data_IF_209952935495
#
_entry.id   IF_209952935495
#
_cell.length_a   1.000
_cell.length_b   1.000
_cell.length_c   1.000
_cell.angle_alpha   90.00
_cell.angle_beta   90.00
_cell.angle_gamma   90.00
#
_symmetry.space_group_name_H-M   'P 1'
#
loop_
_entity.id
_entity.type
_entity.pdbx_description
1 polymer ?
#
# COMPACT_ATOMS: atom_id res chain seq x y z
N UNK A 1 -20.49 0.20 9.68
CA UNK A 1 -20.40 -0.18 8.86
C UNK A 1 -21.16 -0.95 7.85
N UNK A 2 -22.34 -1.68 8.22
CA UNK A 2 -23.42 -2.20 7.48
C UNK A 2 -24.29 -1.03 7.42
N UNK A 3 -24.68 -0.54 8.23
CA UNK A 3 -25.58 0.87 8.35
C UNK A 3 -25.20 2.02 7.08
N UNK A 4 -24.09 2.36 7.66
CA UNK A 4 -23.45 2.97 6.29
C UNK A 4 -23.33 2.86 4.86
N UNK A 5 -22.98 1.99 4.75
CA UNK A 5 -23.06 1.16 3.29
C UNK A 5 -24.85 1.03 2.92
N UNK A 6 -25.68 0.93 3.72
CA UNK A 6 -27.06 0.85 2.94
C UNK A 6 -27.65 2.27 3.53
N UNK A 7 -26.73 3.37 3.90
CA UNK A 7 -27.45 4.46 3.78
C UNK A 7 -27.01 5.13 2.28
N UNK A 8 -25.50 5.22 2.39
CA UNK A 8 -24.95 5.61 1.12
C UNK A 8 -25.57 4.93 -0.16
N UNK A 9 -25.94 3.54 -0.27
CA UNK A 9 -26.90 3.18 -1.15
C UNK A 9 -28.14 4.23 -1.89
N UNK A 10 -28.60 4.49 -0.89
CA UNK A 10 -30.20 5.34 -1.06
C UNK A 10 -29.87 6.79 -1.30
N UNK A 11 -28.51 7.11 -1.55
CA UNK A 11 -28.15 8.51 -2.31
C UNK A 11 -27.68 8.34 -3.78
N UNK A 12 -28.07 8.70 -4.71
CA UNK A 12 -28.05 8.36 -6.19
C UNK A 12 -26.95 8.69 -6.31
N UNK A 13 -26.10 9.89 -6.19
CA UNK A 13 -24.73 9.88 -6.71
C UNK A 13 -23.26 9.29 -5.59
N UNK A 14 -23.47 8.66 -4.43
CA UNK A 14 -23.04 7.82 -4.11
C UNK A 14 -23.15 6.69 -4.56
N UNK A 15 -24.18 6.37 -4.99
CA UNK A 15 -24.68 4.51 -5.66
C UNK A 15 -23.58 4.73 -7.00
N UNK A 16 -23.59 5.88 -8.16
CA UNK A 16 -23.00 5.63 -8.76
C UNK A 16 -21.35 5.44 -8.78
N UNK A 17 -20.51 6.54 -7.75
CA UNK A 17 -19.31 6.44 -7.60
C UNK A 17 -19.17 5.35 -6.66
N UNK A 18 -19.92 4.83 -6.54
CA UNK A 18 -19.39 2.68 -5.83
C UNK A 18 -20.23 2.08 -6.56
N UNK A 19 -20.93 2.13 -7.85
CA UNK A 19 -20.65 1.12 -9.16
C UNK A 19 -19.94 1.47 -9.92
N UNK A 20 -19.55 2.63 -10.18
CA UNK A 20 -18.07 2.95 -10.79
C UNK A 20 -16.84 2.40 -10.67
N UNK A 21 -16.63 2.26 -8.83
CA UNK A 21 -15.50 1.58 -8.44
C UNK A 21 -15.73 0.26 -8.49
N UNK A 22 -17.03 -0.16 -8.26
CA UNK A 22 -16.93 -1.45 -8.49
C UNK A 22 -16.82 -2.29 -10.04
N UNK A 23 -17.05 -1.70 -10.84
CA UNK A 23 -16.94 -1.71 -12.56
C UNK A 23 -15.59 -1.47 -12.41
N UNK A 24 -14.88 -0.90 -12.67
CA UNK A 24 -13.12 -0.80 -12.50
C UNK A 24 -12.53 -1.52 -11.62
N UNK A 25 -13.04 -2.44 -10.96
CA UNK A 25 -12.46 -3.71 -10.13
C UNK A 25 -12.93 -4.62 -10.68
N UNK A 26 -13.79 -4.66 -11.62
CA UNK A 26 -14.22 -5.76 -12.44
C UNK A 26 -13.09 -6.19 -13.55
N UNK A 27 -12.99 -4.74 -14.35
CA UNK A 27 -12.48 -4.63 -15.28
C UNK A 27 -10.81 -5.03 -15.17
N UNK A 28 -10.36 -4.57 -14.40
CA UNK A 28 -9.12 -5.07 -13.29
C UNK A 28 -9.07 -6.42 -13.49
N UNK A 29 -10.02 -6.85 -12.55
CA UNK A 29 -9.99 -8.35 -12.43
C UNK A 29 -9.93 -9.40 -14.03
N UNK A 30 -11.01 -8.79 -14.96
CA UNK A 30 -10.52 -9.31 -16.20
C UNK A 30 -9.67 -8.91 -16.82
N UNK A 31 -8.68 -8.60 -17.00
CA UNK A 31 -7.06 -7.97 -17.31
C UNK A 31 -6.56 -8.31 -16.67
N UNK A 32 -6.29 -9.21 -15.47
CA UNK A 32 -5.71 -9.90 -14.49
C UNK A 32 -5.28 -11.38 -15.34
N UNK A 33 -6.56 -11.85 -15.94
CA UNK A 33 -6.97 -13.13 -16.21
C UNK A 33 -6.69 -13.27 -17.83
N UNK A 34 -6.53 -12.33 -18.07
CA UNK A 34 -6.07 -12.42 -19.57
C UNK A 34 -3.98 -12.61 -19.70
N UNK A 35 -4.00 -13.70 -20.23
CA UNK A 35 -2.76 -14.56 -20.81
C UNK A 35 -2.25 -13.30 -21.27
N UNK A 36 -0.46 -12.98 -21.56
CA UNK A 36 -0.21 -12.28 -22.79
C UNK A 36 0.42 -13.76 -23.41
N UNK A 37 -0.14 -13.53 -24.81
CA UNK A 37 0.86 -14.58 -26.03
C UNK A 37 2.09 -14.51 -26.25
N UNK A 38 2.44 -15.93 -26.49
CA UNK A 38 3.60 -16.38 -26.92
C UNK A 38 4.50 -16.74 -25.39
N UNK A 39 3.72 -16.78 -24.25
CA UNK A 39 4.21 -17.44 -22.72
C UNK A 39 3.67 -19.06 -22.67
N UNK A 40 4.00 -20.19 -22.17
CA UNK A 40 3.78 -20.78 -21.64
C UNK A 40 3.52 -20.95 -19.98
N UNK A 41 2.95 -20.62 -19.48
CA UNK A 41 2.84 -20.52 -17.97
C UNK A 41 2.90 -21.46 -17.30
N UNK A 42 2.93 -22.94 -17.61
CA UNK A 42 3.36 -24.11 -16.85
C UNK A 42 4.82 -24.00 -16.17
N UNK A 43 5.74 -23.66 -16.78
CA UNK A 43 7.05 -23.49 -16.55
C UNK A 43 7.05 -22.81 -15.18
N UNK A 44 6.36 -21.60 -15.11
CA UNK A 44 6.75 -20.24 -14.32
C UNK A 44 5.96 -20.54 -12.88
N UNK A 45 5.08 -21.36 -12.57
CA UNK A 45 3.91 -21.98 -11.68
C UNK A 45 5.28 -22.79 -10.61
N UNK A 46 5.65 -23.55 -11.36
CA UNK A 46 7.31 -24.26 -10.27
C UNK A 46 7.88 -22.91 -9.55
N UNK A 47 8.57 -21.93 -10.20
CA UNK A 47 9.41 -20.94 -9.73
C UNK A 47 9.20 -20.29 -8.68
N UNK A 48 7.55 -19.70 -8.61
CA UNK A 48 6.95 -18.93 -7.57
C UNK A 48 6.74 -19.98 -6.24
N UNK A 49 6.36 -21.15 -6.60
CA UNK A 49 6.42 -21.80 -5.46
C UNK A 49 6.81 -21.95 -4.05
N UNK A 50 8.31 -21.51 -4.20
CA UNK A 50 9.89 -21.65 -3.58
C UNK A 50 9.57 -20.69 -2.84
N UNK A 51 9.18 -19.51 -2.22
CA UNK A 51 9.23 -18.61 -1.10
C UNK A 51 9.99 -17.64 -1.72
N UNK A 52 10.21 -17.48 -3.22
CA UNK A 52 11.41 -16.26 -3.39
C UNK A 52 10.69 -14.91 -3.29
N UNK A 53 11.35 -14.21 -3.49
CA UNK A 53 11.02 -12.28 -3.48
C UNK A 53 9.91 -12.15 -4.66
N UNK A 54 9.93 -12.69 -5.63
CA UNK A 54 9.54 -13.07 -7.03
C UNK A 54 7.72 -13.54 -6.50
N UNK A 55 7.45 -15.25 -5.91
CA UNK A 55 6.36 -15.20 -4.91
C UNK A 55 5.78 -14.13 -4.28
N UNK A 56 6.54 -13.20 -3.66
CA UNK A 56 5.81 -12.07 -2.75
C UNK A 56 5.00 -10.71 -4.06
N UNK A 57 6.06 -10.77 -4.94
CA UNK A 57 5.65 -9.56 -5.76
C UNK A 57 4.33 -10.32 -7.26
N UNK A 58 4.28 -11.56 -6.92
CA UNK A 58 3.14 -12.23 -7.84
C UNK A 58 1.91 -12.18 -6.51
N UNK A 59 1.88 -12.65 -5.47
CA UNK A 59 0.88 -11.98 -4.01
C UNK A 59 0.74 -10.48 -4.54
N UNK A 60 1.50 -9.71 -4.28
CA UNK A 60 0.98 -8.09 -4.28
C UNK A 60 0.27 -7.60 -5.95
N UNK A 61 0.09 -8.47 -6.91
CA UNK A 61 -0.20 -8.66 -8.44
C UNK A 61 -1.59 -9.91 -8.13
N UNK A 62 -1.65 -10.32 -7.19
CA UNK A 62 -3.21 -11.09 -7.24
C UNK A 62 -3.11 -12.07 -7.95
N UNK A 63 -1.43 -13.06 -8.38
CA UNK A 63 -1.15 -14.20 -9.21
C UNK A 63 -1.26 -13.54 -10.30
N UNK A 64 -1.16 -12.62 -11.23
CA UNK A 64 -1.19 -11.96 -12.38
C UNK A 64 -0.06 -12.47 -12.76
N UNK A 65 1.52 -11.88 -12.21
CA UNK A 65 2.48 -12.43 -12.49
C UNK A 65 3.01 -13.86 -13.08
N UNK A 66 2.80 -14.94 -11.51
CA UNK A 66 2.71 -16.30 -11.98
C UNK A 66 2.36 -16.79 -13.19
N UNK A 67 1.22 -16.55 -13.65
CA UNK A 67 0.11 -16.69 -14.61
C UNK A 67 0.77 -15.77 -16.11
N UNK A 68 1.43 -14.67 -16.21
CA UNK A 68 2.15 -13.68 -17.69
C UNK A 68 0.65 -13.28 -17.62
N UNK A 69 0.11 -12.61 -16.61
CA UNK A 69 -1.38 -11.63 -17.69
C UNK A 69 -0.83 -10.30 -17.85
N UNK A 70 -1.82 -9.85 -18.45
CA UNK A 70 -1.74 -8.41 -19.30
C UNK A 70 -1.58 -7.40 -17.56
N UNK A 71 -2.15 -7.77 -16.35
CA UNK A 71 -1.81 -6.53 -15.75
C UNK A 71 -0.69 -7.70 -14.78
N UNK A 72 0.36 -8.28 -15.17
CA UNK A 72 1.59 -8.84 -14.34
C UNK A 72 2.24 -8.13 -13.02
N UNK A 73 2.63 -6.77 -14.01
CA UNK A 73 3.34 -5.93 -13.32
C UNK A 73 2.71 -5.34 -11.97
N UNK A 74 1.63 -5.13 -12.28
CA UNK A 74 0.32 -4.90 -11.21
C UNK A 74 0.68 -3.08 -10.87
N UNK A 75 0.59 -2.75 -9.77
CA UNK A 75 0.75 -1.52 -9.23
C UNK A 75 2.38 -0.80 -9.25
N UNK A 76 3.27 -1.76 -8.94
CA UNK A 76 4.36 -2.01 -8.50
C UNK A 76 5.19 -0.50 -9.18
N UNK A 77 5.23 -0.52 -10.59
CA UNK A 77 5.80 0.25 -11.34
C UNK A 77 5.80 1.72 -10.62
N UNK A 78 4.12 2.42 -10.60
CA UNK A 78 4.09 3.58 -10.41
C UNK A 78 4.15 3.88 -8.65
N UNK A 79 4.27 2.57 -7.78
CA UNK A 79 4.56 2.53 -6.43
C UNK A 79 5.79 3.45 -6.68
N UNK A 80 7.17 2.48 -6.83
CA UNK A 80 8.29 2.96 -7.17
C UNK A 80 8.18 4.35 -7.60
N UNK A 81 8.01 4.81 -8.56
CA UNK A 81 7.74 6.15 -9.10
C UNK A 81 7.15 7.24 -8.47
N UNK A 82 6.15 7.24 -7.88
CA UNK A 82 5.59 7.90 -6.48
C UNK A 82 6.94 7.94 -5.20
N UNK A 83 7.29 6.81 -4.81
CA UNK A 83 7.93 7.19 -3.82
C UNK A 83 9.68 8.00 -4.58
N UNK A 84 9.74 7.71 -5.84
CA UNK A 84 11.19 8.44 -5.99
C UNK A 84 10.93 10.20 -6.07
N UNK A 85 9.80 10.39 -6.72
CA UNK A 85 8.95 11.32 -7.10
C UNK A 85 9.16 12.14 -5.55
N UNK A 86 8.30 11.42 -4.70
CA UNK A 86 8.19 12.38 -3.38
C UNK A 86 9.78 12.60 -2.67
N UNK A 87 10.05 11.88 -2.61
CA UNK A 87 11.61 11.69 -1.99
C UNK A 87 12.78 12.91 -2.66
N UNK A 88 12.27 12.76 -4.30
CA UNK A 88 12.66 14.17 -5.00
C UNK A 88 12.24 15.65 -4.66
N UNK A 89 11.14 15.69 -4.59
CA UNK A 89 10.35 16.56 -3.62
C UNK A 89 10.82 17.41 -2.86
N UNK A 90 10.98 16.59 -1.74
CA UNK A 90 12.12 16.87 -0.76
C UNK A 90 13.39 17.47 -0.99
N UNK A 91 14.04 16.60 -1.67
CA UNK A 91 15.70 16.58 -2.05
C UNK A 91 15.93 18.17 -2.65
N UNK A 92 14.70 18.04 -3.77
CA UNK A 92 15.02 19.46 -5.21
C UNK A 92 14.08 20.00 -4.96
N UNK A 93 14.86 21.60 -4.52
CA UNK A 93 14.10 22.98 -3.98
C UNK A 93 13.17 23.55 -4.93
N UNK A 94 13.00 23.23 -6.47
CA UNK A 94 12.80 23.34 -7.02
C UNK A 94 10.76 22.39 -7.64
N UNK A 95 11.43 21.06 -7.08
CA UNK A 95 10.25 20.30 -7.07
C UNK A 95 9.12 20.69 -5.82
N UNK A 96 10.00 20.91 -4.76
CA UNK A 96 9.36 21.50 -3.23
C UNK A 96 8.48 22.68 -4.25
N UNK A 97 9.26 23.47 -4.07
CA UNK A 97 8.43 25.14 -4.66
C UNK A 97 7.10 24.92 -5.34
N UNK A 98 6.84 23.81 -7.21
CA UNK A 98 5.97 23.33 -7.50
C UNK A 98 5.14 22.36 -6.69
N UNK A 99 5.36 21.99 -5.91
CA UNK A 99 4.31 21.39 -4.40
C UNK A 99 3.65 21.94 -3.98
N UNK A 100 4.29 23.52 -3.73
CA UNK A 100 3.52 24.59 -2.80
C UNK A 100 2.45 25.08 -4.00
N UNK A 101 2.82 25.18 -5.31
CA UNK A 101 1.66 25.71 -5.96
C UNK A 101 0.17 25.08 -6.12
N UNK A 102 -1.02 26.25 -6.24
CA UNK A 102 -2.08 25.67 -6.45
C UNK A 102 -2.37 24.37 -7.37
N UNK A 103 -1.98 24.26 -8.25
CA UNK A 103 -2.10 23.00 -9.13
C UNK A 103 -0.65 21.99 -9.60
N UNK A 104 0.07 22.23 -8.32
CA UNK A 104 1.16 21.36 -8.21
C UNK A 104 1.46 20.12 -8.14
N UNK A 105 0.12 19.71 -7.28
CA UNK A 105 -0.05 18.46 -7.10
C UNK A 105 -0.56 17.47 -7.85
N UNK A 106 -0.96 17.84 -9.04
CA UNK A 106 -1.40 17.43 -10.27
C UNK A 106 -0.22 17.16 -11.65
N UNK A 107 0.46 18.42 -11.57
CA UNK A 107 1.76 18.26 -12.14
C UNK A 107 2.67 17.63 -11.92
N UNK A 108 2.78 17.15 -10.17
CA UNK A 108 3.42 15.88 -9.87
C UNK A 108 3.16 14.84 -9.87
N UNK A 109 1.57 14.37 -9.79
CA UNK A 109 0.83 12.95 -10.25
C UNK A 109 1.38 13.17 -11.73
N UNK A 110 1.50 13.97 -12.81
CA UNK A 110 1.67 13.90 -14.09
C UNK A 110 3.65 13.24 -14.14
N UNK A 111 4.24 13.60 -13.29
CA UNK A 111 5.43 13.56 -13.37
C UNK A 111 5.75 12.12 -13.27
N UNK A 112 5.15 11.51 -11.87
CA UNK A 112 5.06 10.37 -11.52
C UNK A 112 4.21 8.96 -12.09
N UNK A 113 3.35 9.72 -12.56
CA UNK A 113 2.96 8.80 -14.13
C UNK A 113 3.58 8.61 -15.36
N UNK A 114 4.33 9.73 -15.47
CA UNK A 114 5.26 9.36 -16.03
C UNK A 114 6.49 8.41 -16.11
N UNK A 115 7.19 9.03 -14.49
CA UNK A 115 8.12 8.29 -13.96
C UNK A 115 7.72 6.64 -14.47
N UNK A 116 6.65 6.44 -13.44
CA UNK A 116 6.08 5.23 -13.85
C UNK A 116 6.10 4.64 -15.11
N UNK A 117 5.64 5.10 -16.42
CA UNK A 117 5.92 4.50 -17.57
C UNK A 117 7.13 4.06 -17.80
N UNK A 118 8.40 4.87 -17.67
CA UNK A 118 9.59 4.39 -17.86
C UNK A 118 9.78 3.24 -16.77
N UNK A 119 10.13 3.51 -15.70
CA UNK A 119 10.19 1.77 -14.46
C UNK A 119 9.15 0.74 -14.88
N UNK A 120 7.81 1.16 -15.78
CA UNK A 120 7.30 -0.06 -15.90
C UNK A 120 8.15 -0.84 -17.05
N UNK A 121 8.46 0.15 -18.16
CA UNK A 121 9.22 -0.21 -19.11
C UNK A 121 10.47 -1.45 -18.92
N UNK A 122 11.20 -0.22 -18.17
CA UNK A 122 12.41 -1.37 -17.50
C UNK A 122 12.28 -2.33 -16.86
N UNK A 123 11.55 -2.48 -16.45
CA UNK A 123 10.61 -3.91 -15.13
C UNK A 123 10.17 -4.88 -16.37
N UNK A 124 9.65 -4.35 -17.13
CA UNK A 124 8.86 -5.36 -18.65
C UNK A 124 9.91 -6.35 -19.13
N UNK A 125 11.56 -4.87 -19.56
CA UNK A 125 12.88 -6.03 -20.08
C UNK A 125 13.02 -6.59 -19.23
N UNK A 126 13.21 -6.87 -17.76
CA UNK A 126 13.87 -7.44 -16.87
C UNK A 126 12.70 -8.50 -16.62
N UNK A 127 11.40 -8.19 -16.46
CA UNK A 127 10.44 -9.65 -16.67
C UNK A 127 10.81 -10.30 -17.58
N UNK A 128 11.27 -10.03 -19.23
CA UNK A 128 11.25 -10.75 -20.82
C UNK A 128 12.55 -11.76 -20.19
N UNK A 129 13.64 -10.98 -19.42
CA UNK A 129 14.65 -11.67 -19.75
C UNK A 129 14.51 -12.96 -19.09
N UNK A 130 14.02 -12.65 -17.56
CA UNK A 130 13.83 -14.17 -16.48
C UNK A 130 12.61 -14.85 -17.21
N UNK A 131 11.79 -14.83 -18.10
CA UNK A 131 10.88 -15.43 -18.65
C UNK A 131 11.55 -16.46 -19.82
N UNK A 132 12.34 -15.45 -20.87
CA UNK A 132 13.08 -15.88 -21.90
C UNK A 132 13.93 -17.25 -21.49
N UNK A 133 15.01 -16.67 -19.92
CA UNK A 133 16.00 -17.85 -19.33
C UNK A 133 15.16 -18.87 -18.98
N UNK A 134 14.10 -18.90 -18.55
CA UNK A 134 12.94 -20.02 -18.20
C UNK A 134 12.76 -20.89 -19.25
N UNK A 135 13.15 -20.50 -20.74
CA UNK A 135 12.31 -21.24 -21.84
C UNK A 135 10.87 -21.59 -21.85
N UNK A 136 9.98 -20.60 -21.14
CA UNK A 136 8.92 -20.29 -21.47
C UNK A 136 8.22 -19.67 -22.10
N UNK A 137 9.42 -19.10 -23.22
CA UNK A 137 8.62 -18.68 -24.70
C UNK A 137 8.77 -19.26 -25.61
N UNK A 138 7.34 -19.48 -26.67
CA UNK A 138 7.14 -20.17 -27.56
C UNK A 138 7.91 -19.78 -29.15
N UNK A 139 8.87 -18.96 -29.15
CA UNK A 139 9.55 -18.45 -29.84
C UNK A 139 10.97 -17.52 -29.42
N UNK A 140 11.88 -17.80 -29.53
CA UNK A 140 13.59 -17.89 -28.60
C UNK A 140 14.42 -17.12 -29.60
N UNK A 141 14.10 -17.61 -31.45
CA UNK A 141 15.28 -17.23 -32.17
C UNK A 141 14.93 -16.22 -33.76
N UNK A 142 15.39 -15.99 -34.10
CA UNK A 142 15.13 -15.29 -35.40
C UNK A 142 13.99 -13.80 -35.43
N UNK A 143 13.67 -13.83 -36.36
CA UNK A 143 12.69 -12.46 -36.63
C UNK A 143 11.40 -12.45 -35.71
N UNK A 144 10.63 -13.70 -35.39
CA UNK A 144 10.12 -14.15 -34.59
C UNK A 144 10.05 -14.17 -33.00
N UNK A 145 11.34 -14.55 -32.59
CA UNK A 145 12.19 -13.80 -31.52
C UNK A 145 11.69 -12.77 -30.88
N UNK A 146 11.89 -11.74 -31.71
CA UNK A 146 12.52 -9.95 -31.85
C UNK A 146 10.77 -9.79 -31.93
N UNK A 147 10.14 -10.11 -32.50
CA UNK A 147 8.68 -9.44 -32.66
C UNK A 147 8.03 -10.22 -31.03
N UNK A 148 7.97 -11.29 -30.56
CA UNK A 148 7.47 -12.02 -29.71
C UNK A 148 8.37 -11.23 -28.54
N UNK A 149 9.30 -10.48 -28.27
CA UNK A 149 10.16 -9.66 -26.88
C UNK A 149 9.55 -8.24 -27.38
N UNK A 150 9.30 -8.03 -28.26
CA UNK A 150 8.45 -6.42 -28.41
C UNK A 150 6.78 -6.40 -28.31
N UNK A 151 6.23 -7.71 -28.31
CA UNK A 151 4.68 -7.45 -28.03
C UNK A 151 4.65 -8.03 -26.48
N UNK A 152 5.84 -8.81 -25.93
CA UNK A 152 5.69 -9.46 -24.72
C UNK A 152 5.96 -8.02 -23.46
N UNK A 153 7.12 -6.74 -24.26
CA UNK A 153 7.25 -5.79 -23.31
C UNK A 153 6.56 -4.77 -23.44
N UNK A 154 5.93 -4.68 -24.54
CA UNK A 154 4.89 -3.15 -25.05
C UNK A 154 3.66 -3.97 -24.07
N UNK A 155 3.28 -5.33 -24.30
CA UNK A 155 1.94 -5.77 -22.94
C UNK A 155 2.20 -5.61 -21.65
N UNK A 156 3.25 -5.71 -21.38
CA UNK A 156 3.16 -5.60 -19.71
C UNK A 156 3.36 -3.80 -19.68
N UNK A 157 4.39 -3.07 -20.43
CA UNK A 157 3.86 -1.81 -20.00
C UNK A 157 2.63 -1.03 -20.48
N UNK A 158 1.76 -1.46 -21.32
CA UNK A 158 0.31 -1.17 -21.18
C UNK A 158 -0.19 -1.39 -20.11
N UNK A 159 -0.26 -3.09 -19.77
CA UNK A 159 -0.80 -3.36 -18.85
C UNK A 159 -0.81 -2.53 -17.66
N UNK A 160 0.78 -2.05 -17.17
CA UNK A 160 1.06 -1.24 -15.69
C UNK A 160 0.30 0.10 -16.34
N UNK A 161 0.50 0.84 -17.32
CA UNK A 161 -0.43 2.35 -17.00
C UNK A 161 -2.00 1.96 -17.34
N UNK A 162 -2.21 0.97 -17.53
CA UNK A 162 -3.75 1.04 -17.91
C UNK A 162 -4.41 0.67 -16.22
N UNK A 163 -3.28 0.09 -15.44
CA UNK A 163 -3.84 -0.43 -13.78
C UNK A 163 -3.71 1.45 -13.65
N UNK A 164 -2.36 1.58 -14.06
CA UNK A 164 -2.41 3.28 -13.03
C UNK A 164 -3.59 4.43 -13.75
N UNK A 165 -4.48 4.44 -14.58
CA UNK A 165 -4.83 4.93 -15.03
C UNK A 165 -6.34 4.61 -14.52
N UNK A 166 -6.44 3.40 -14.61
CA UNK A 166 -8.13 2.88 -13.04
C UNK A 166 -7.64 3.33 -12.13
N UNK A 167 -6.70 3.28 -11.42
CA UNK A 167 -6.59 3.74 -10.33
C UNK A 167 -6.73 5.81 -10.07
N UNK A 168 -6.31 6.20 -11.03
CA UNK A 168 -6.67 7.82 -11.10
C UNK A 168 -7.83 8.07 -11.70
N UNK A 169 -8.93 6.85 -11.78
CA UNK A 169 -10.63 7.34 -12.85
C UNK A 169 -10.86 6.69 -11.37
N UNK A 170 -10.60 5.98 -10.42
CA UNK A 170 -11.24 5.66 -9.07
C UNK A 170 -11.70 7.10 -7.95
N UNK A 171 -9.77 7.56 -8.04
CA UNK A 171 -9.56 8.85 -7.44
C UNK A 171 -10.51 9.97 -7.88
N UNK A 172 -10.78 10.26 -8.78
CA UNK A 172 -11.65 10.99 -9.39
C UNK A 172 -12.92 10.92 -9.22
N UNK A 173 -13.61 9.45 -9.97
CA UNK A 173 -15.04 9.54 -10.21
C UNK A 173 -15.59 8.43 -8.85
N UNK A 174 -14.85 7.53 -8.68
CA UNK A 174 -14.94 7.09 -7.30
C UNK A 174 -15.40 7.46 -6.08
N UNK A 175 -15.19 6.12 -5.18
CA UNK A 175 -14.67 6.25 -3.72
C UNK A 175 -13.07 5.76 -3.17
N UNK A 176 -12.54 6.72 -2.16
CA UNK A 176 -11.66 5.88 -1.50
C UNK A 176 -10.01 6.27 -2.75
N UNK A 177 -9.01 6.03 -2.23
CA UNK A 177 -8.02 5.91 -2.97
C UNK A 177 -7.75 4.55 -4.30
N UNK A 178 -7.68 4.99 -5.43
CA UNK A 178 -8.03 3.81 -6.14
C UNK A 178 -7.08 3.09 -6.56
N UNK A 179 -5.68 3.35 -5.98
CA UNK A 179 -4.18 2.52 -5.81
C UNK A 179 -4.50 1.63 -4.79
N UNK A 180 -5.06 2.20 -3.98
CA UNK A 180 -4.93 1.70 -2.69
C UNK A 180 -6.12 0.34 -2.71
N UNK A 181 -7.25 0.35 -3.35
CA UNK A 181 -8.57 -0.25 -4.27
C UNK A 181 -7.81 -1.20 -4.73
N UNK A 182 -7.10 -0.98 -5.58
CA UNK A 182 -6.76 -2.36 -6.71
C UNK A 182 -5.52 -3.49 -5.60
N UNK A 183 -4.70 -2.95 -5.07
CA UNK A 183 -4.16 -3.31 -4.32
C UNK A 183 -4.71 -4.14 -3.22
N UNK A 184 -5.63 -3.96 -2.65
CA UNK A 184 -6.73 -4.79 -1.74
C UNK A 184 -7.40 -5.65 -3.19
N UNK A 185 -8.12 -5.05 -4.36
CA UNK A 185 -8.48 -6.54 -5.06
C UNK A 185 -7.58 -7.30 -4.88
N UNK A 186 -6.24 -6.85 -5.73
CA UNK A 186 -4.95 -7.89 -6.22
C UNK A 186 -5.27 -8.87 -4.71
N UNK A 187 -4.87 -8.35 -3.26
CA UNK A 187 -4.78 -9.37 -2.55
C UNK A 187 -5.99 -10.23 -2.09
N UNK A 188 -7.23 -9.47 -2.12
CA UNK A 188 -8.13 -10.55 -2.02
C UNK A 188 -8.53 -11.26 -2.47
N UNK A 189 -8.13 -11.11 -3.75
CA UNK A 189 -7.80 -12.37 -5.24
C UNK A 189 -7.39 -13.69 -4.80
N UNK A 190 -6.19 -13.25 -3.83
CA UNK A 190 -5.17 -14.65 -3.40
C UNK A 190 -6.22 -15.43 -2.42
N UNK A 191 -6.90 -14.92 -1.82
CA UNK A 191 -7.79 -15.84 -1.11
C UNK A 191 -7.78 -17.14 -1.22
N UNK A 192 -8.45 -17.54 -2.61
CA UNK A 192 -8.35 -18.44 -3.10
C UNK A 192 -7.09 -19.65 -2.99
N UNK A 193 -6.08 -19.49 -2.59
CA UNK A 193 -4.77 -20.07 -2.65
C UNK A 193 -4.72 -20.38 -1.36
N UNK A 194 -5.67 -19.72 -0.20
CA UNK A 194 -5.55 -19.86 0.92
C UNK A 194 -6.25 -21.59 1.66
N UNK A 195 -7.08 -21.07 0.45
CA UNK A 195 -8.18 -22.84 0.28
C UNK A 195 -7.25 -23.84 0.50
N UNK A 196 -6.52 -23.80 -0.64
CA UNK A 196 -5.39 -24.63 -1.15
C UNK A 196 -4.11 -24.44 -0.41
N UNK A 197 -3.91 -24.09 0.66
CA UNK A 197 -2.98 -24.07 1.44
C UNK A 197 -3.63 -24.83 2.56
N UNK A 198 -4.50 -24.57 3.13
CA UNK A 198 -5.37 -25.52 3.97
C UNK A 198 -5.70 -26.42 4.04
N UNK A 199 -6.16 -26.61 3.27
CA UNK A 199 -6.47 -27.88 2.32
C UNK A 199 -5.00 -29.21 2.63
N UNK A 200 -4.03 -28.34 1.90
CA UNK A 200 -2.92 -29.19 1.94
C UNK A 200 -2.40 -28.98 3.26
N UNK A 201 -2.80 -28.40 3.83
CA UNK A 201 -1.92 -28.68 5.69
C UNK A 201 -2.87 -29.60 6.41
N UNK A 202 -3.81 -29.68 6.05
CA UNK A 202 -5.24 -30.89 6.65
C UNK A 202 -4.60 -32.12 6.68
N UNK A 203 -4.21 -32.29 4.85
CA UNK A 203 -3.91 -33.55 4.27
C UNK A 203 -2.55 -34.19 4.90
N UNK A 204 -1.58 -33.21 5.40
CA UNK A 204 0.11 -33.26 5.96
C UNK A 204 -0.36 -33.50 7.72
N UNK A 205 -1.57 -33.34 7.90
CA UNK A 205 -1.99 -33.83 8.75
C UNK A 205 -2.82 -34.81 9.73
N UNK A 206 -3.80 -35.35 8.34
CA UNK A 206 -3.75 -36.91 7.86
C UNK A 206 -2.68 -37.69 7.90
N UNK A 207 -1.69 -37.23 7.24
CA UNK A 207 -0.63 -37.96 6.70
C UNK A 207 0.19 -38.37 7.72
N UNK A 208 -0.35 -37.86 9.15
CA UNK A 208 0.63 -38.52 10.16
C UNK A 208 1.68 -37.04 11.08
N UNK A 209 1.44 -35.81 10.33
CA UNK A 209 1.97 -34.44 10.97
C UNK A 209 0.94 -34.07 12.03
N UNK A 210 0.31 -34.57 13.10
CA UNK A 210 -0.40 -34.10 13.79
C UNK A 210 -0.58 -32.63 14.85
N UNK A 211 1.04 -32.30 14.44
CA UNK A 211 0.88 -30.95 15.03
C UNK A 211 0.26 -29.93 14.16
N UNK A 212 -0.35 -30.02 13.21
CA UNK A 212 -1.10 -29.09 11.74
C UNK A 212 -2.51 -29.34 12.64
N UNK A 213 -3.44 -29.81 13.31
CA UNK A 213 -4.42 -29.94 13.64
C UNK A 213 -4.53 -28.80 14.77
N UNK A 214 -3.12 -28.48 15.57
CA UNK A 214 -3.47 -27.63 16.44
C UNK A 214 -3.10 -26.23 16.31
N UNK A 215 -1.59 -26.09 15.06
CA UNK A 215 -1.10 -25.14 14.67
C UNK A 215 -1.98 -23.96 13.99
N UNK A 216 -3.15 -25.26 12.75
CA UNK A 216 -3.86 -24.47 12.28
C UNK A 216 -4.70 -23.59 12.58
N UNK A 217 -5.85 -24.02 13.48
CA UNK A 217 -6.79 -23.53 14.76
C UNK A 217 -6.42 -21.96 14.87
N UNK A 218 -4.99 -22.12 15.21
CA UNK A 218 -4.08 -21.51 16.33
C UNK A 218 -3.90 -19.97 14.95
N UNK A 219 -3.36 -20.41 13.87
CA UNK A 219 -3.23 -19.34 12.66
C UNK A 219 -4.29 -18.66 12.42
N UNK A 220 -5.57 -19.16 12.12
CA UNK A 220 -6.58 -18.26 12.57
C UNK A 220 -7.09 -17.67 13.38
N UNK A 221 -6.92 -17.97 14.85
CA UNK A 221 -7.26 -17.38 15.83
C UNK A 221 -6.47 -16.19 15.79
N UNK A 222 -5.24 -16.02 15.54
CA UNK A 222 -3.75 -15.40 15.48
C UNK A 222 -4.28 -14.65 15.05
N UNK A 223 -4.92 -14.82 13.12
CA UNK A 223 -4.99 -13.65 11.95
C UNK A 223 -6.27 -12.73 12.42
N UNK A 224 -7.21 -13.21 13.38
CA UNK A 224 -8.32 -12.81 13.98
C UNK A 224 -8.11 -11.51 14.98
N UNK A 225 -7.13 -11.76 15.92
CA UNK A 225 -6.25 -11.33 17.05
C UNK A 225 -5.59 -10.03 16.29
N UNK A 226 -4.64 -10.10 15.28
CA UNK A 226 -4.33 -9.32 14.42
C UNK A 226 -5.04 -8.51 13.96
N UNK A 227 -6.22 -8.93 13.28
CA UNK A 227 -7.21 -8.04 12.50
C UNK A 227 -8.07 -7.54 13.68
N UNK A 228 -8.09 -7.39 14.67
CA UNK A 228 -8.41 -6.59 15.87
C UNK A 228 -7.42 -5.54 16.03
N UNK A 229 -6.24 -6.05 16.51
CA UNK A 229 -5.43 -5.10 17.03
C UNK A 229 -5.45 -3.94 15.97
N UNK A 230 -4.99 -4.01 14.59
CA UNK A 230 -4.65 -3.63 13.55
C UNK A 230 -6.25 -2.41 13.73
N UNK A 231 -7.33 -2.76 13.47
CA UNK A 231 -8.85 -1.97 13.48
C UNK A 231 -8.54 -1.09 15.21
N UNK A 232 -7.96 -1.58 16.12
CA UNK A 232 -8.14 -0.78 17.41
C UNK A 232 -6.86 0.34 17.22
N UNK A 233 -5.76 0.12 16.87
CA UNK A 233 -4.66 1.24 16.63
C UNK A 233 -4.88 1.89 15.53
N UNK A 234 -5.21 1.55 14.31
CA UNK A 234 -5.94 2.47 13.23
C UNK A 234 -6.93 3.36 13.83
N UNK A 235 -7.89 3.14 14.54
CA UNK A 235 -9.18 4.13 15.41
C UNK A 235 -8.66 4.90 16.32
N UNK A 236 -7.46 4.58 17.12
CA UNK A 236 -6.69 5.30 18.42
C UNK A 236 -6.68 6.94 17.77
N UNK A 237 -7.01 7.83 18.37
CA UNK A 237 -6.37 9.07 18.31
C UNK A 237 -6.25 9.58 19.69
N UNK A 238 -5.53 10.61 19.45
CA UNK A 238 -5.08 11.35 20.77
C UNK A 238 -5.75 12.68 20.84
N UNK A 239 -6.53 13.23 21.11
CA UNK A 239 -7.47 14.49 21.15
C UNK A 239 -6.39 15.26 22.15
N UNK A 240 -6.53 16.48 21.27
CA UNK A 240 -5.91 17.76 21.91
C UNK A 240 -6.89 18.91 22.08
N UNK A 241 -7.16 19.65 23.49
CA UNK A 241 -8.37 19.86 23.27
C UNK A 241 -7.93 21.19 22.90
N UNK A 242 -8.60 22.20 22.23
CA UNK A 242 -8.13 23.62 21.87
C UNK A 242 -9.36 24.38 22.61
N UNK A 243 -9.53 25.24 22.93
CA UNK A 243 -10.02 26.71 23.15
C UNK A 243 -10.42 27.65 22.98
N UNK A 244 -11.68 27.97 22.41
CA UNK A 244 -11.52 28.97 21.46
C UNK A 244 -12.22 30.27 22.11
N UNK A 245 -11.42 31.95 22.25
CA UNK A 245 -12.01 32.98 23.14
C UNK A 245 -13.50 32.79 22.34
N UNK A 246 -13.92 33.39 23.94
CA UNK A 246 -15.57 34.01 23.74
C UNK A 246 -15.49 35.09 22.88
N UNK A 247 -16.16 35.54 21.74
CA UNK A 247 -16.78 36.58 21.13
C UNK A 247 -17.94 37.65 22.00
N UNK A 248 -17.93 38.29 23.11
CA UNK A 248 -19.33 39.77 23.25
C UNK A 248 -19.52 39.96 22.23
N UNK A 249 -20.64 39.79 21.33
CA UNK A 249 -20.88 40.88 20.80
C UNK A 249 -22.54 41.30 21.14
N UNK A 250 -22.59 42.52 21.73
CA UNK A 250 -23.22 43.29 22.27
C UNK A 250 -23.90 42.44 23.70
N UNK A 251 -25.00 42.55 24.20
CA UNK A 251 -25.36 41.59 25.64
C UNK A 251 -25.21 40.17 25.46
N UNK A 252 -24.68 39.62 24.39
CA UNK A 252 -24.65 37.51 23.95
C UNK A 252 -23.59 37.35 24.05
N UNK A 253 -22.73 36.63 24.72
CA UNK A 253 -21.60 35.53 24.41
C UNK A 253 -21.99 34.44 23.41
N UNK A 254 -21.47 35.14 22.54
CA UNK A 254 -21.14 33.79 21.56
C UNK A 254 -19.79 33.00 21.17
N UNK A 255 -19.69 32.19 21.19
CA UNK A 255 -18.30 31.40 20.97
C UNK A 255 -18.31 30.33 22.56
N UNK A 256 -16.83 29.96 22.75
CA UNK A 256 -16.44 29.31 23.78
C UNK A 256 -16.71 27.80 23.73
N UNK A 257 -17.21 27.61 22.40
CA UNK A 257 -17.01 26.01 22.32
C UNK A 257 -15.22 25.36 22.48
N UNK A 258 -15.20 24.27 23.12
CA UNK A 258 -14.27 23.31 23.15
C UNK A 258 -14.25 22.63 22.15
N UNK A 259 -13.01 22.61 21.17
CA UNK A 259 -13.55 21.44 20.06
C UNK A 259 -11.83 20.83 20.51
N UNK A 260 -11.56 19.78 19.57
CA UNK A 260 -10.51 18.87 19.97
C UNK A 260 -9.93 18.52 18.56
N UNK A 261 -8.32 18.60 18.70
CA UNK A 261 -7.40 18.45 17.43
C UNK A 261 -7.41 16.67 17.48
N UNK A 262 -7.89 16.24 16.70
CA UNK A 262 -7.64 15.04 16.47
C UNK A 262 -6.11 14.36 16.13
N UNK A 263 -5.51 13.44 17.06
CA UNK A 263 -3.99 13.12 16.56
C UNK A 263 -4.66 11.67 16.03
N UNK A 264 -4.25 10.85 14.65
CA UNK A 264 -4.23 9.66 14.91
C UNK A 264 -3.00 8.64 15.08
N UNK A 265 -3.57 7.99 15.69
CA UNK A 265 -1.97 7.02 16.00
C UNK A 265 -1.06 6.66 14.89
N UNK A 266 -2.20 5.73 13.66
CA UNK A 266 -1.69 6.10 12.36
C UNK A 266 -2.01 7.02 11.56
N UNK A 267 -1.11 8.21 11.63
CA UNK A 267 -1.24 9.16 10.58
C UNK A 267 -0.82 9.16 9.72
N UNK A 268 -0.02 7.95 8.85
CA UNK A 268 0.64 7.63 7.85
C UNK A 268 -0.16 6.71 6.72
N UNK A 269 -1.16 6.14 7.30
CA UNK A 269 -1.70 4.96 7.05
C UNK A 269 -1.27 3.25 6.95
N UNK A 270 -1.04 3.19 5.95
CA UNK A 270 -0.39 1.87 5.08
C UNK A 270 0.91 2.65 3.59
N UNK A 271 1.21 3.65 4.17
CA UNK A 271 2.13 3.83 2.90
C UNK A 271 3.55 3.28 3.07
N UNK A 272 3.94 3.83 4.21
CA UNK A 272 5.07 3.32 4.92
C UNK A 272 5.70 2.25 4.60
N UNK A 273 4.81 1.32 4.68
CA UNK A 273 4.67 -0.10 4.92
C UNK A 273 4.69 -0.42 3.21
N UNK A 274 4.00 -0.12 2.50
CA UNK A 274 3.88 -0.52 0.72
C UNK A 274 5.40 0.46 0.42
N UNK A 275 5.74 1.30 0.24
CA UNK A 275 6.68 2.10 0.07
C UNK A 275 8.20 1.40 0.78
N UNK A 276 8.45 1.04 2.09
CA UNK A 276 9.13 -0.11 2.45
C UNK A 276 9.87 -0.95 1.87
N UNK A 277 7.86 -2.22 1.59
CA UNK A 277 8.68 -3.15 1.08
C UNK A 277 8.86 -3.46 -0.66
N UNK A 278 8.20 -1.87 -1.32
CA UNK A 278 8.88 -1.85 -2.78
C UNK A 278 10.32 -1.68 -2.78
N UNK A 279 10.99 -0.49 -2.14
CA UNK A 279 12.47 -0.36 -1.88
C UNK A 279 13.19 -1.38 -1.28
N UNK A 280 13.08 -2.24 -0.18
CA UNK A 280 13.32 -3.36 0.30
C UNK A 280 13.67 -4.66 -1.23
N UNK A 281 12.58 -4.86 -1.70
CA UNK A 281 12.28 -5.75 -2.94
C UNK A 281 13.00 -5.46 -4.02
N UNK A 282 13.84 -3.96 -4.09
CA UNK A 282 14.27 -3.63 -5.72
C UNK A 282 15.84 -4.75 -6.06
N UNK A 283 16.89 -4.59 -4.95
CA UNK A 283 17.85 -5.72 -4.62
C UNK A 283 17.79 -7.06 -5.16
N UNK A 284 16.17 -7.67 -4.80
CA UNK A 284 16.22 -8.78 -4.38
C UNK A 284 15.51 -9.30 -5.95
N UNK A 285 14.98 -8.38 -6.50
CA UNK A 285 14.05 -8.26 -7.80
C UNK A 285 15.39 -8.13 -8.92
N UNK A 286 16.59 -7.27 -8.69
CA UNK A 286 17.46 -7.41 -9.58
C UNK A 286 18.19 -8.50 -9.70
N UNK A 287 18.60 -8.84 -8.32
CA UNK A 287 19.67 -10.19 -8.10
C UNK A 287 18.41 -11.38 -9.28
N UNK A 288 16.94 -11.37 -9.46
CA UNK A 288 16.35 -12.18 -9.84
C UNK A 288 16.23 -12.67 -11.67
N UNK A 289 16.78 -10.94 -11.61
CA UNK A 289 17.06 -10.27 -13.22
C UNK A 289 17.69 -10.96 -13.99
N UNK A 290 19.58 -10.64 -12.93
CA UNK A 290 20.69 -10.81 -13.49
C UNK A 290 21.05 -12.52 -13.39
N UNK A 291 20.34 -13.81 -12.41
CA UNK A 291 20.16 -15.21 -12.31
C UNK A 291 21.97 -15.32 -11.78
N UNK A 292 22.59 -14.21 -10.59
CA UNK A 292 24.14 -14.60 -10.94
C UNK A 292 24.35 -15.43 -10.43
N UNK A 293 24.89 -16.52 -11.04
CA UNK A 293 25.71 -17.95 -10.52
C UNK A 293 27.04 -17.74 -9.16
N UNK A 294 26.77 -18.89 -8.23
CA UNK A 294 27.52 -18.42 -6.81
C UNK A 294 28.49 -18.99 -7.43
N UNK A 295 28.94 -19.55 -8.33
CA UNK A 295 30.61 -20.25 -8.64
C UNK A 295 31.11 -19.23 -9.01
N UNK A 296 30.36 -17.80 -10.25
CA UNK A 296 31.23 -16.98 -10.71
C UNK A 296 31.43 -15.58 -10.13
N UNK A 297 30.00 -15.10 -9.51
CA UNK A 297 30.58 -13.82 -8.65
C UNK A 297 29.83 -14.37 -7.13
N UNK A 298 30.32 -15.37 -6.29
CA UNK A 298 29.68 -15.28 -4.63
C UNK A 298 29.77 -14.01 -3.62
N UNK A 299 29.87 -12.89 -4.43
CA UNK A 299 29.80 -11.57 -3.36
C UNK A 299 28.87 -10.99 -3.88
N UNK A 300 28.21 -11.09 -5.25
CA UNK A 300 27.13 -10.80 -5.70
C UNK A 300 26.08 -11.64 -4.90
N UNK A 301 26.42 -12.68 -5.28
CA UNK A 301 25.41 -13.83 -5.17
C UNK A 301 24.66 -13.77 -3.65
N UNK A 302 25.73 -13.64 -2.77
CA UNK A 302 25.63 -13.90 -1.40
C UNK A 302 25.12 -12.66 -0.77
N UNK A 303 25.50 -11.12 -1.31
CA UNK A 303 24.47 -9.80 -1.29
C UNK A 303 23.23 -10.09 -1.76
N UNK A 304 22.71 -10.49 -2.78
CA UNK A 304 21.45 -10.71 -3.46
C UNK A 304 20.83 -11.54 -2.74
N UNK A 305 21.28 -12.37 -2.28
CA UNK A 305 20.93 -13.71 -1.32
C UNK A 305 20.41 -13.07 -0.08
N UNK A 306 21.30 -12.20 0.74
CA UNK A 306 21.32 -11.69 1.94
C UNK A 306 19.46 -10.69 1.49
N UNK A 307 19.10 -10.27 0.70
CA UNK A 307 17.65 -9.87 0.35
C UNK A 307 16.87 -10.68 0.21
N UNK A 308 16.72 -11.86 0.53
CA UNK A 308 15.65 -12.72 0.61
C UNK A 308 14.75 -12.86 1.82
N UNK A 309 13.44 -12.69 1.36
CA UNK A 309 12.29 -13.06 2.63
C UNK A 309 12.28 -13.30 3.87
N UNK A 310 13.11 -14.51 3.58
CA UNK A 310 13.32 -15.34 5.39
C UNK A 310 14.68 -14.96 6.05
N UNK A 311 15.48 -13.77 4.88
CA UNK A 311 17.01 -13.08 6.06
C UNK A 311 16.45 -12.65 6.80
N UNK A 312 17.48 -12.70 8.25
CA UNK A 312 17.79 -11.78 9.10
C UNK A 312 17.43 -10.24 8.85
N UNK A 313 18.67 -9.98 7.90
CA UNK A 313 19.02 -8.69 7.43
C UNK A 313 17.91 -8.17 7.03
N UNK A 314 16.93 -8.98 5.89
CA UNK A 314 15.86 -8.23 5.36
C UNK A 314 15.10 -8.15 6.06
N UNK A 315 14.91 -8.45 7.50
CA UNK A 315 13.85 -8.36 8.59
C UNK A 315 14.38 -6.98 9.09
N UNK A 316 15.76 -6.80 9.59
CA UNK A 316 16.35 -5.57 10.27
C UNK A 316 15.94 -4.20 9.04
N UNK A 317 16.39 -4.18 8.04
CA UNK A 317 16.34 -3.69 7.03
C UNK A 317 15.21 -2.66 6.47
N UNK A 318 14.04 -4.09 6.87
CA UNK A 318 12.93 -3.82 6.72
C UNK A 318 11.83 -2.79 7.45
N UNK A 319 12.18 -3.38 8.61
CA UNK A 319 11.56 -2.26 10.17
C UNK A 319 12.35 -0.81 9.98
N UNK A 320 13.89 -1.36 9.72
CA UNK A 320 14.40 0.67 9.82
C UNK A 320 13.70 1.05 8.65
N UNK A 321 13.34 0.72 7.82
CA UNK A 321 12.59 1.45 6.77
C UNK A 321 11.32 1.70 6.81
N UNK A 322 10.61 0.94 7.33
CA UNK A 322 9.41 1.12 8.12
C UNK A 322 9.85 2.77 8.76
N UNK A 323 10.28 2.24 10.12
CA UNK A 323 10.32 3.35 10.91
C UNK A 323 10.82 4.49 10.29
N UNK A 324 11.63 4.81 9.17
CA UNK A 324 12.13 6.05 8.49
C UNK A 324 11.20 6.46 7.60
N UNK A 325 10.33 5.67 7.00
CA UNK A 325 9.76 6.46 6.27
C UNK A 325 8.18 6.66 6.97
N UNK A 326 7.72 5.90 7.93
CA UNK A 326 6.68 6.18 8.65
C UNK A 326 7.23 8.15 9.59
N UNK A 327 8.13 8.40 9.89
CA UNK A 327 8.56 9.41 10.12
C UNK A 327 8.50 10.68 9.02
N UNK A 328 9.49 10.32 8.22
CA UNK A 328 9.27 10.73 6.54
C UNK A 328 7.63 11.54 6.23
N UNK A 329 6.43 10.43 5.99
CA UNK A 329 5.69 10.78 5.96
C UNK A 329 4.72 11.55 6.94
N UNK A 330 4.77 11.47 8.15
CA UNK A 330 4.44 12.14 8.76
C UNK A 330 4.76 13.67 8.82
N UNK A 331 6.12 14.20 8.61
CA UNK A 331 6.58 15.22 8.65
C UNK A 331 6.75 15.94 7.44
N UNK A 332 5.77 15.33 6.10
CA UNK A 332 5.59 15.65 5.03
C UNK A 332 4.36 16.12 5.42
N UNK A 333 3.42 15.31 5.86
CA UNK A 333 1.75 15.49 5.98
C UNK A 333 1.31 16.63 6.72
N UNK A 334 2.03 16.26 7.79
CA UNK A 334 1.49 17.38 9.19
C UNK A 334 2.71 18.52 9.13
N UNK A 335 2.24 20.15 8.80
CA UNK A 335 3.37 21.02 9.45
C UNK A 335 2.86 21.71 11.01
N UNK A 336 3.72 21.34 12.15
CA UNK A 336 3.41 22.08 13.32
C UNK A 336 2.83 23.01 13.56
N UNK A 337 3.77 24.02 12.46
CA UNK A 337 3.83 25.49 12.34
C UNK A 337 2.83 26.23 11.84
N UNK A 338 2.31 25.28 10.39
CA UNK A 338 0.79 25.82 10.15
C UNK A 338 -0.23 25.42 10.75
N UNK A 339 0.22 24.47 11.60
CA UNK A 339 -1.17 24.02 12.71
C UNK A 339 -1.25 25.37 13.76
N UNK A 340 -0.37 25.60 14.55
CA UNK A 340 -0.10 26.80 15.23
C UNK A 340 -0.53 27.61 15.23
N UNK A 341 -0.23 28.63 13.63
CA UNK A 341 -0.51 29.58 12.99
C UNK A 341 -2.23 29.42 12.68
N UNK A 342 -2.57 28.70 12.31
CA UNK A 342 -4.16 28.14 11.83
C UNK A 342 -5.26 28.30 13.20
N UNK A 343 -4.70 27.66 14.24
CA UNK A 343 -5.06 27.48 15.68
C UNK A 343 -5.02 29.35 15.85
N UNK A 344 -4.12 29.74 16.14
CA UNK A 344 -3.75 31.75 16.30
C UNK A 344 -4.80 32.29 14.98
N UNK A 345 -4.58 32.06 14.05
CA UNK A 345 -5.81 32.76 13.02
C UNK A 345 -7.46 33.35 13.58
N UNK A 346 -7.55 31.65 14.13
CA UNK A 346 -9.00 31.57 15.00
C UNK A 346 -9.35 31.44 15.63
N UNK A 347 -8.12 32.46 16.56
CA UNK A 347 -8.39 32.46 18.22
C UNK A 347 -8.67 31.51 18.82
N UNK A 348 -8.06 29.91 18.69
CA UNK A 348 -7.89 28.52 19.51
C UNK A 348 -6.61 28.64 20.43
N UNK A 349 -6.77 28.06 21.31
CA UNK A 349 -5.51 28.23 21.97
C UNK A 349 -5.71 26.48 22.67
N UNK A 350 -4.15 26.39 22.84
CA UNK A 350 -4.38 25.08 23.62
C UNK A 350 -3.98 25.57 25.52
N UNK A 351 -5.03 24.66 26.33
CA UNK A 351 -4.57 25.12 27.44
C UNK A 351 -3.19 24.95 28.11
N UNK A 352 -2.96 25.98 28.76
CA UNK A 352 -1.06 25.95 29.30
C UNK A 352 -0.38 26.20 28.26
N UNK A 353 -0.17 26.57 26.89
CA UNK A 353 0.48 27.15 26.31
C UNK A 353 -0.21 28.51 25.39
N UNK A 354 1.20 28.84 25.49
CA UNK A 354 0.77 30.25 24.45
C UNK A 354 0.61 30.33 23.33
N UNK A 355 0.14 31.10 22.47
CA UNK A 355 -0.12 30.83 20.94
C UNK A 355 1.36 31.22 19.95
N UNK A 356 1.80 30.66 19.18
CA UNK A 356 2.59 30.38 18.18
C UNK A 356 4.21 28.97 18.69
N UNK A 357 5.21 29.62 18.84
CA UNK A 357 6.41 29.23 19.00
C UNK A 357 6.17 27.87 20.22
N UNK A 358 5.47 28.24 20.82
CA UNK A 358 5.31 26.82 22.00
C UNK A 358 4.53 26.14 21.85
N UNK A 359 2.86 26.79 21.51
CA UNK A 359 2.15 25.98 20.77
C UNK A 359 3.16 24.58 19.47
N UNK A 360 3.34 25.37 18.55
CA UNK A 360 4.29 24.36 17.34
C UNK A 360 5.19 23.48 18.14
N UNK A 361 5.79 23.80 19.36
CA UNK A 361 6.65 22.94 19.99
C UNK A 361 6.34 21.73 20.84
N UNK A 362 5.00 22.21 21.11
CA UNK A 362 3.98 21.04 21.99
C UNK A 362 3.41 20.12 20.69
N UNK A 363 2.87 20.38 19.70
CA UNK A 363 2.36 19.77 18.92
C UNK A 363 3.30 18.68 18.08
N UNK A 364 5.05 19.52 18.02
CA UNK A 364 6.10 18.52 17.47
C UNK A 364 6.28 17.38 18.35
N UNK A 365 6.50 18.14 19.33
CA UNK A 365 6.73 16.71 20.86
C UNK A 365 5.85 15.69 20.32
N UNK A 366 4.07 15.94 20.41
CA UNK A 366 3.52 15.23 20.82
C UNK A 366 3.35 14.29 19.37
N UNK A 367 3.19 14.57 18.03
CA UNK A 367 3.37 13.99 16.67
C UNK A 367 4.76 13.02 16.88
N UNK A 368 6.03 14.03 17.63
CA UNK A 368 6.87 12.64 17.37
C UNK A 368 6.99 11.39 18.37
N UNK A 369 6.46 11.65 19.56
CA UNK A 369 6.02 10.34 20.60
C UNK A 369 5.01 10.12 19.95
N UNK A 370 3.63 10.29 19.18
CA UNK A 370 2.79 9.50 18.52
C UNK A 370 3.29 8.81 17.02
N UNK A 371 4.13 9.25 16.44
CA UNK A 371 5.03 8.60 15.04
C UNK A 371 5.76 7.56 15.54
N UNK A 372 6.37 7.71 16.52
CA UNK A 372 7.04 6.28 17.43
C UNK A 372 6.36 5.39 17.62
N UNK A 373 5.32 5.61 18.42
CA UNK A 373 4.23 4.28 18.38
C UNK A 373 3.33 3.80 17.27
N UNK A 374 3.23 4.65 16.25
CA UNK A 374 2.69 3.95 15.01
C UNK A 374 3.70 3.36 14.40
N UNK A 375 5.12 3.63 13.99
CA UNK A 375 5.85 3.07 13.39
C UNK A 375 5.81 1.61 14.32
N UNK A 376 6.32 1.65 15.85
CA UNK A 376 6.77 0.15 16.02
C UNK A 376 5.36 -0.55 16.19
N UNK A 377 3.53 -0.06 16.28
CA UNK A 377 2.99 -0.85 15.75
C UNK A 377 2.78 -1.14 14.11
N UNK A 378 3.11 -0.80 12.90
CA UNK A 378 3.02 -0.66 12.06
C UNK A 378 4.52 -1.84 11.54
N UNK A 379 5.68 -1.78 12.03
CA UNK A 379 6.63 -2.96 12.18
C UNK A 379 6.44 -3.84 12.57
N UNK A 380 5.66 -4.20 14.19
CA UNK A 380 5.28 -5.17 14.38
C UNK A 380 4.59 -6.21 13.50
N UNK A 381 3.36 -5.72 12.85
CA UNK A 381 2.51 -6.06 12.41
C UNK A 381 2.85 -6.73 11.01
N UNK A 382 4.29 -5.84 10.63
CA UNK A 382 4.39 -5.99 9.14
C UNK A 382 5.45 -7.40 9.12
N UNK A 383 6.62 -7.55 10.29
CA UNK A 383 7.16 -8.45 10.92
C UNK A 383 6.84 -9.54 10.86
N UNK A 384 5.38 -9.37 12.04
CA UNK A 384 5.11 -11.05 12.59
C UNK A 384 4.97 -12.13 11.89
N UNK A 385 4.56 -11.64 10.51
CA UNK A 385 4.23 -13.43 9.59
C UNK A 385 5.54 -14.05 9.35
N UNK A 386 6.79 -12.86 8.99
CA UNK A 386 8.08 -13.48 8.54
C UNK A 386 8.31 -14.11 9.64
N UNK A 387 8.30 -13.67 10.93
CA UNK A 387 8.89 -14.93 11.85
C UNK A 387 7.82 -15.74 11.95
N UNK A 388 6.87 -15.93 11.77
CA UNK A 388 5.89 -16.89 11.94
C UNK A 388 6.06 -18.05 10.85
N UNK A 389 6.02 -17.65 9.61
CA UNK A 389 6.67 -18.74 8.29
C UNK A 389 8.19 -19.45 8.48
N UNK A 390 9.09 -18.51 9.14
CA UNK A 390 10.29 -18.97 9.64
C UNK A 390 10.23 -19.83 10.70
N UNK A 391 9.49 -19.49 12.02
CA UNK A 391 9.00 -20.49 13.18
C UNK A 391 8.34 -22.03 12.39
N UNK A 392 7.27 -22.13 11.56
CA UNK A 392 6.31 -23.08 11.19
C UNK A 392 6.89 -23.68 10.11
N UNK A 393 7.82 -23.11 9.45
CA UNK A 393 8.39 -23.52 8.14
C UNK A 393 7.03 -23.45 7.28
N UNK A 394 6.13 -23.05 6.98
CA UNK A 394 5.11 -22.72 6.42
C UNK A 394 4.95 -21.02 5.67
N UNK A 395 4.79 -21.17 4.30
CA UNK A 395 4.93 -20.01 3.41
C UNK A 395 3.69 -19.59 3.41
N UNK A 396 3.55 -19.03 4.52
CA UNK A 396 2.15 -18.31 4.89
C UNK A 396 2.10 -17.16 4.02
N UNK A 397 1.54 -17.19 2.91
CA UNK A 397 1.37 -16.23 1.64
C UNK A 397 0.48 -14.95 2.06
N UNK A 398 -0.44 -15.09 3.25
CA UNK A 398 -1.12 -13.83 3.76
C UNK A 398 -0.10 -13.57 4.85
N UNK A 399 0.98 -13.00 4.44
CA UNK A 399 1.46 -11.89 5.32
C UNK A 399 0.65 -10.89 6.34
N UNK A 400 1.17 -10.06 7.25
CA UNK A 400 0.56 -9.48 8.16
C UNK A 400 0.83 -7.90 7.25
N UNK A 401 1.95 -7.65 6.71
CA UNK A 401 1.48 -6.95 5.44
C UNK A 401 0.14 -6.40 4.76
N UNK A 402 -0.23 -7.58 4.23
CA UNK A 402 -1.68 -8.18 3.13
C UNK A 402 -2.75 -7.60 4.39
N UNK A 403 -3.17 -8.14 5.72
CA UNK A 403 -3.63 -7.84 6.18
C UNK A 403 -3.82 -6.51 6.99
N UNK A 404 -2.96 -5.88 7.09
CA UNK A 404 -2.87 -3.79 7.16
C UNK A 404 -3.65 -3.51 6.09
N UNK A 405 -2.85 -3.91 4.29
CA UNK A 405 -3.09 -3.19 4.01
C UNK A 405 -5.04 -3.37 3.38
N UNK A 406 -5.21 -4.68 3.86
CA UNK A 406 -6.86 -4.87 3.71
C UNK A 406 -7.50 -4.35 4.30
N UNK A 407 -7.36 -4.58 5.70
CA UNK A 407 -8.22 -3.57 6.66
C UNK A 407 -8.25 -2.20 7.18
N UNK A 408 -6.75 -1.79 6.34
CA UNK A 408 -6.54 -0.29 6.62
C UNK A 408 -7.06 0.49 5.49
N UNK A 409 -6.91 -0.25 4.05
CA UNK A 409 -7.78 0.21 2.52
C UNK A 409 -9.88 0.15 3.29
N UNK A 410 -9.92 -1.03 3.57
CA UNK A 410 -11.34 -1.14 3.99
C UNK A 410 -12.16 0.26 5.00
N UNK A 411 -11.15 0.59 5.84
CA UNK A 411 -11.51 1.51 7.09
C UNK A 411 -11.15 2.86 6.12
N UNK A 412 -10.03 3.18 5.30
CA UNK A 412 -10.16 4.15 5.23
C UNK A 412 -11.18 4.67 3.83
N UNK A 413 -11.82 3.62 3.01
CA UNK A 413 -13.09 3.72 2.01
C UNK A 413 -14.10 3.46 2.80
N UNK A 414 -14.37 3.29 4.12
CA UNK A 414 -15.54 3.17 4.89
C UNK A 414 -15.76 5.03 5.48
N UNK A 415 -14.52 5.20 5.64
CA UNK A 415 -14.13 7.19 6.36
C UNK A 415 -14.53 7.54 4.81
N UNK A 416 -13.60 7.82 4.00
CA UNK A 416 -14.23 8.58 2.93
C UNK A 416 -15.97 8.48 2.66
N UNK A 417 -16.95 7.15 2.48
CA UNK A 417 -17.75 6.78 2.92
C UNK A 417 -18.39 8.04 3.65
N UNK A 418 -18.13 7.61 5.07
CA UNK A 418 -18.68 8.61 5.81
C UNK A 418 -18.99 10.17 5.85
N UNK A 419 -17.50 10.50 5.29
CA UNK A 419 -17.01 12.11 5.07
C UNK A 419 -18.27 12.76 4.12
N UNK A 420 -18.35 11.55 2.77
CA UNK A 420 -19.10 12.41 1.92
C UNK A 420 -20.61 12.45 2.22
N UNK A 421 -20.85 11.66 3.18
CA UNK A 421 -22.47 11.70 3.51
C UNK A 421 -22.64 12.69 4.21
N UNK A 422 -21.86 12.63 5.40
CA UNK A 422 -21.84 14.49 6.40
C UNK A 422 -21.50 15.60 5.56
N UNK A 423 -21.11 15.69 4.57
CA UNK A 423 -20.91 17.23 3.88
C UNK A 423 -22.24 16.86 3.14
N UNK A 424 -23.02 16.42 2.84
CA UNK A 424 -24.36 16.39 2.21
C UNK A 424 -25.26 16.72 3.06
N UNK A 425 -25.59 16.16 4.57
CA UNK A 425 -26.39 16.56 5.17
C UNK A 425 -26.35 17.85 5.70
N UNK A 426 -24.94 18.35 5.79
CA UNK A 426 -24.98 19.55 6.17
C UNK A 426 -25.43 20.80 4.63
N UNK A 427 -25.67 20.43 3.68
CA UNK A 427 -25.99 21.70 2.23
C UNK A 427 -27.65 21.04 2.58
N UNK A 428 -28.33 19.81 3.05
CA UNK A 428 -29.73 20.12 3.23
C UNK A 428 -30.36 21.12 4.03
N UNK A 429 -29.23 21.95 5.14
CA UNK A 429 -29.65 23.01 5.48
C UNK A 429 -29.78 24.27 5.07
N UNK A 430 -29.35 24.73 3.57
CA UNK A 430 -29.12 25.92 3.70
C UNK A 430 -30.00 25.84 1.55
N UNK A 431 -30.94 24.89 1.02
CA UNK A 431 -31.44 24.59 -0.05
C UNK A 431 -32.85 24.59 0.36
#
# INVERSE_FOLDING_TARGET
MFQTFRNAWKIPELKNRLLFTLAILVVYRLGSAIPVPFITSSALTQMFSNGNMLAYLDMMSGGALSRCTLFALGVTPYINASIIVQLLTVAIPSLENLAKEPDGQTKLQQITRYAGGIIGLVMSIGYYFVIRNMGALKYTSGAAGIFTAVVIIATFTAGAQLITWCGEQIDDKGIGNGLSLLIFSSIVSNWSSLYTTVAGLLTRAAAGETQFYILLPLLVVLALVVIVFIVIMTNAERRITIQYAKRVVGRKQMGGQNSYLPLKLNMSGVMPIIFASALVSIPGTIGSFLQIDQAAHPFWYAFFHTFNYTSLLYVVIYLLLILAFNYFYVAIQYNPVEIANNLRRNNGSIPGFRPGKPTSDFITRTLNKITLLGAIFLAAVAVLPIILGNLTGMSIQLGGTSLLIVVGVALDTTRSLDSFMTMRNHKGFLG
#
